data_IF_742470357585
#
_entry.id   IF_742470357585
#
_cell.length_a   1.000
_cell.length_b   1.000
_cell.length_c   1.000
_cell.angle_alpha   90.00
_cell.angle_beta   90.00
_cell.angle_gamma   90.00
#
_symmetry.space_group_name_H-M   'P 1'
#
loop_
_entity.id
_entity.type
_entity.pdbx_description
1 polymer ?
#
# COMPACT_ATOMS: atom_id res chain seq x y z
N UNK A 1 -4.54 -0.60 8.34
CA UNK A 1 -4.43 0.55 8.51
C UNK A 1 -4.86 1.63 7.91
N UNK A 2 -5.49 1.70 7.14
CA UNK A 2 -6.61 2.43 5.82
C UNK A 2 -7.52 2.90 6.91
N UNK A 3 -8.34 2.32 7.82
CA UNK A 3 -9.58 2.97 8.01
C UNK A 3 -9.26 4.20 9.55
N UNK A 4 -7.52 4.96 9.79
CA UNK A 4 -7.30 6.05 10.53
C UNK A 4 -7.04 6.87 9.83
N UNK A 5 -7.12 6.87 7.97
CA UNK A 5 -7.44 8.06 7.54
C UNK A 5 -8.76 8.62 7.10
N UNK A 6 -10.11 7.74 7.82
CA UNK A 6 -11.20 8.01 7.90
C UNK A 6 -11.86 9.39 8.34
N UNK A 7 -11.26 9.38 9.54
CA UNK A 7 -11.71 11.10 10.48
C UNK A 7 -10.33 12.19 10.05
N UNK A 8 -9.23 12.03 9.65
CA UNK A 8 -8.67 13.06 8.62
C UNK A 8 -9.25 13.49 7.51
N UNK A 9 -9.90 12.43 6.21
CA UNK A 9 -10.77 12.77 5.30
C UNK A 9 -11.95 13.37 5.64
N UNK A 10 -12.75 13.16 6.62
CA UNK A 10 -14.09 13.98 7.13
C UNK A 10 -13.44 15.49 7.70
N UNK A 11 -12.72 15.48 8.06
CA UNK A 11 -12.01 16.69 8.74
C UNK A 11 -11.66 17.61 7.80
N UNK A 12 -11.20 17.23 6.72
CA UNK A 12 -10.70 18.15 5.93
C UNK A 12 -12.11 18.82 5.21
N UNK A 13 -13.35 17.78 4.85
CA UNK A 13 -14.55 18.00 4.43
C UNK A 13 -15.36 19.61 4.34
N UNK A 14 -14.97 19.92 5.87
CA UNK A 14 -15.41 21.08 6.47
C UNK A 14 -14.57 22.03 6.20
N UNK A 15 -13.41 22.38 5.62
CA UNK A 15 -12.31 22.89 5.23
C UNK A 15 -12.29 23.23 3.69
N UNK A 16 -12.68 22.30 2.83
CA UNK A 16 -12.60 22.38 1.26
C UNK A 16 -11.66 22.88 0.12
N UNK A 17 -13.05 24.02 0.79
CA UNK A 17 -12.44 25.78 0.04
C UNK A 17 -10.99 25.96 -0.03
N UNK A 18 -9.93 25.83 1.37
CA UNK A 18 -9.06 25.92 1.79
C UNK A 18 -8.17 24.95 1.02
N UNK A 19 -8.62 24.17 1.04
CA UNK A 19 -7.83 23.09 0.90
C UNK A 19 -7.71 22.53 -0.87
N UNK A 20 -8.37 23.01 -1.19
CA UNK A 20 -8.54 22.94 -2.94
C UNK A 20 -7.45 22.79 -3.86
N UNK A 21 -6.40 23.72 -3.87
CA UNK A 21 -5.13 24.26 -4.53
C UNK A 21 -4.23 23.08 -3.90
N UNK A 22 -4.39 22.62 -2.76
CA UNK A 22 -3.28 21.30 -2.04
C UNK A 22 -3.87 19.99 -2.64
N UNK A 23 -4.96 20.04 -3.06
CA UNK A 23 -5.83 18.39 -3.38
C UNK A 23 -4.81 17.72 -4.55
N UNK A 24 -3.66 18.22 -5.49
CA UNK A 24 -3.05 17.52 -6.11
C UNK A 24 -1.92 16.81 -5.41
N UNK A 25 -1.10 17.67 -4.54
CA UNK A 25 -0.20 17.21 -3.73
C UNK A 25 -0.53 16.09 -2.52
N UNK A 26 -1.83 16.54 -2.27
CA UNK A 26 -1.96 15.50 -0.95
C UNK A 26 -2.62 13.99 -1.76
N UNK A 27 -2.92 14.01 -3.17
CA UNK A 27 -3.09 12.69 -3.63
C UNK A 27 -2.22 11.85 -4.29
N UNK A 28 -0.72 12.89 -4.84
CA UNK A 28 0.24 12.29 -4.78
C UNK A 28 0.87 11.55 -3.56
N UNK A 29 0.82 12.17 -2.32
CA UNK A 29 1.28 11.70 -1.56
C UNK A 29 0.49 10.35 -1.01
N UNK A 30 -0.71 10.55 -1.24
CA UNK A 30 -1.90 8.75 -0.61
C UNK A 30 -1.55 7.99 -1.78
N UNK A 31 -1.38 8.41 -3.20
CA UNK A 31 -0.66 7.26 -3.95
C UNK A 31 0.92 6.62 -3.89
N UNK A 32 1.53 7.44 -3.57
CA UNK A 32 2.49 6.82 -3.16
C UNK A 32 3.08 6.26 -1.70
N UNK A 33 1.88 6.51 -0.95
CA UNK A 33 2.03 5.81 0.66
C UNK A 33 1.25 4.66 0.07
N UNK A 34 0.46 4.59 -0.64
CA UNK A 34 -0.53 2.80 -0.99
C UNK A 34 1.00 2.46 -1.77
N UNK A 35 2.23 2.32 -2.51
CA UNK A 35 2.37 2.03 -3.29
C UNK A 35 3.56 1.17 -2.50
N UNK A 36 3.83 2.29 -1.78
CA UNK A 36 5.14 1.80 -0.89
C UNK A 36 4.55 0.94 0.36
N UNK A 37 3.19 0.95 0.77
CA UNK A 37 2.87 0.24 1.61
C UNK A 37 2.82 -1.51 0.97
N UNK A 38 2.17 -1.10 0.03
CA UNK A 38 1.92 -3.19 -0.79
C UNK A 38 3.41 -3.28 -0.97
N UNK A 39 4.33 -2.39 -1.57
CA UNK A 39 5.49 -2.73 -2.07
C UNK A 39 6.31 -3.29 -0.71
N UNK A 40 5.98 -2.83 0.22
CA UNK A 40 7.16 -3.35 1.79
C UNK A 40 6.13 -4.72 2.04
N UNK A 41 5.28 -4.93 2.23
CA UNK A 41 4.66 -5.82 2.50
C UNK A 41 4.58 -6.81 1.25
N UNK A 42 4.84 -7.17 0.09
CA UNK A 42 5.16 -7.88 -0.80
C UNK A 42 6.44 -8.23 -0.37
N UNK A 43 7.83 -7.42 -0.60
CA UNK A 43 8.69 -7.48 -0.32
C UNK A 43 9.17 -8.33 0.95
N UNK A 44 8.70 -8.16 2.20
CA UNK A 44 8.46 -8.60 3.52
C UNK A 44 8.29 -9.85 3.66
N UNK A 45 7.35 -10.10 2.84
CA UNK A 45 6.31 -11.40 2.83
C UNK A 45 7.55 -12.56 1.71
N UNK A 46 7.99 -11.86 0.59
CA UNK A 46 8.55 -12.35 0.20
C UNK A 46 10.16 -12.87 0.40
N UNK A 47 10.78 -12.41 1.52
CA UNK A 47 12.01 -12.11 1.98
C UNK A 47 11.78 -13.16 3.21
N UNK A 48 10.62 -12.98 4.17
CA UNK A 48 10.35 -14.37 5.42
C UNK A 48 10.08 -15.53 4.34
N UNK A 49 9.50 -15.39 3.56
CA UNK A 49 9.45 -16.79 2.57
C UNK A 49 10.91 -17.72 2.31
N UNK A 50 11.14 -16.92 1.23
CA UNK A 50 12.85 -17.11 0.46
C UNK A 50 13.37 -17.76 2.20
N UNK A 51 13.42 -16.85 3.20
CA UNK A 51 14.09 -16.93 4.46
C UNK A 51 13.86 -18.73 4.86
N UNK A 52 12.60 -18.28 5.80
CA UNK A 52 12.14 -20.02 6.25
C UNK A 52 11.53 -20.58 5.71
N UNK A 53 10.54 -20.73 4.77
CA UNK A 53 9.94 -22.05 4.15
C UNK A 53 11.25 -22.28 2.59
N UNK A 54 12.45 -21.61 2.18
CA UNK A 54 13.23 -21.56 1.31
C UNK A 54 12.71 -21.66 0.22
N UNK A 55 13.52 -21.62 -1.34
CA UNK A 55 13.29 -21.72 -2.80
C UNK A 55 12.46 -22.53 -2.65
N UNK A 56 11.31 -22.97 -2.39
CA UNK A 56 10.49 -24.08 -3.05
C UNK A 56 9.98 -23.10 -4.69
N UNK A 57 11.86 -23.69 -5.77
CA UNK A 57 10.82 -23.19 -7.00
C UNK A 57 9.95 -24.73 -7.29
N UNK A 58 8.61 -24.26 -7.54
CA UNK A 58 8.06 -24.70 -7.72
C UNK A 58 8.14 -25.94 -8.86
N UNK A 59 9.16 -26.90 -8.71
CA UNK A 59 8.96 -28.09 -9.89
C UNK A 59 7.59 -28.32 -10.32
N UNK A 60 7.41 -27.51 -11.17
CA UNK A 60 6.82 -28.55 -12.62
C UNK A 60 5.63 -28.51 -12.29
N UNK A 61 3.97 -27.73 -12.17
CA UNK A 61 2.65 -28.48 -12.65
C UNK A 61 2.62 -28.93 -14.00
N UNK A 62 3.79 -30.22 -14.40
CA UNK A 62 3.48 -31.10 -15.50
C UNK A 62 2.45 -31.62 -14.92
N UNK A 63 1.13 -31.62 -15.15
CA UNK A 63 0.13 -32.67 -15.34
C UNK A 63 0.34 -33.44 -16.42
N UNK A 64 0.21 -34.25 -16.23
CA UNK A 64 0.12 -36.17 -16.80
C UNK A 64 -1.28 -36.33 -16.41
#
# INVERSE_FOLDING_TARGET
>A
MTILFLPAAVGIMDRFNDIKDYLLPITIIILVAIFLNVATIGFVVQFIKTRFEGDYVDKGGHHD
#
